data_IF_941451807531
#
_entry.id   IF_941451807531
#
_cell.length_a   1.000
_cell.length_b   1.000
_cell.length_c   1.000
_cell.angle_alpha   90.00
_cell.angle_beta   90.00
_cell.angle_gamma   90.00
#
_symmetry.space_group_name_H-M   'P 1'
#
loop_
_entity.id
_entity.type
_entity.pdbx_description
1 polymer ?
#
# COMPACT_ATOMS: atom_id res chain seq x y z
N UNK A 1 -14.00 -9.61 47.10
CA UNK A 1 -13.50 -10.52 46.18
C UNK A 1 -15.24 -11.02 45.17
N UNK A 2 -15.41 -10.81 44.57
CA UNK A 2 -14.76 -10.80 42.95
C UNK A 2 -14.91 -9.22 41.97
N UNK A 3 -13.88 -8.55 41.94
CA UNK A 3 -13.86 -7.20 40.58
C UNK A 3 -14.35 -7.92 39.08
N UNK A 4 -14.15 -7.02 38.63
CA UNK A 4 -14.77 -7.15 36.93
C UNK A 4 -16.19 -7.18 36.80
N UNK A 5 -16.92 -5.91 35.59
CA UNK A 5 -16.06 -5.48 34.78
C UNK A 5 -16.13 -4.06 34.66
N UNK A 6 -14.41 -4.14 34.39
CA UNK A 6 -14.43 -2.94 33.34
C UNK A 6 -15.74 -2.09 32.55
N UNK A 7 -16.54 -1.19 32.55
CA UNK A 7 -17.14 -0.34 31.28
C UNK A 7 -15.92 0.16 30.55
N UNK A 8 -15.15 -1.15 29.63
CA UNK A 8 -14.42 -0.09 29.00
C UNK A 8 -14.84 1.32 27.86
N UNK A 9 -14.57 2.09 28.01
CA UNK A 9 -15.04 3.63 27.41
C UNK A 9 -15.35 2.78 25.73
N UNK A 10 -16.75 2.76 25.21
CA UNK A 10 -16.95 2.38 23.93
C UNK A 10 -16.76 3.68 23.39
N UNK A 11 -15.42 3.44 22.64
CA UNK A 11 -15.05 4.37 21.63
C UNK A 11 -16.27 4.65 20.62
N UNK A 12 -15.92 6.23 21.00
CA UNK A 12 -17.49 6.90 20.06
C UNK A 12 -17.29 6.34 18.58
N UNK A 13 -16.66 5.15 18.23
CA UNK A 13 -16.38 4.91 16.50
C UNK A 13 -17.66 5.13 16.06
N UNK A 14 -18.22 6.22 15.18
CA UNK A 14 -19.21 7.03 14.23
C UNK A 14 -19.20 5.87 13.52
N UNK A 15 -20.75 5.25 14.01
CA UNK A 15 -20.66 4.10 12.63
C UNK A 15 -21.16 4.47 11.57
N UNK A 16 -21.60 5.87 11.30
CA UNK A 16 -22.62 6.42 10.35
C UNK A 16 -21.65 5.54 8.64
N UNK A 17 -20.28 6.42 8.70
CA UNK A 17 -20.33 5.72 7.37
C UNK A 17 -19.87 4.14 7.26
N UNK A 18 -19.75 3.68 8.59
CA UNK A 18 -19.79 2.48 7.90
C UNK A 18 -21.64 1.43 7.83
N UNK A 19 -22.17 2.04 8.42
CA UNK A 19 -23.62 2.11 8.08
C UNK A 19 -23.84 2.22 6.47
N UNK A 20 -23.65 3.49 6.32
CA UNK A 20 -23.39 4.15 4.67
C UNK A 20 -22.77 2.97 3.60
N UNK A 21 -21.68 2.35 4.28
CA UNK A 21 -20.82 1.57 3.38
C UNK A 21 -21.63 0.61 3.35
N UNK A 22 -22.07 -0.24 4.50
CA UNK A 22 -22.62 -1.41 4.51
C UNK A 22 -24.44 -1.33 3.59
N UNK A 23 -25.08 -0.29 3.53
CA UNK A 23 -26.26 -0.10 2.52
C UNK A 23 -26.16 0.26 0.90
N UNK A 24 -24.47 1.05 0.82
CA UNK A 24 -23.98 0.83 -0.28
C UNK A 24 -23.67 -0.76 -1.06
N UNK A 25 -23.07 -1.47 -0.41
CA UNK A 25 -22.72 -2.59 -0.11
C UNK A 25 -23.77 -3.82 -0.65
N UNK A 26 -24.89 -3.51 -0.20
CA UNK A 26 -26.55 -4.21 -0.24
C UNK A 26 -27.20 -4.11 -1.11
N UNK A 27 -26.89 -2.56 -1.83
CA UNK A 27 -27.68 -1.80 -2.72
C UNK A 27 -27.08 -2.00 -4.52
N UNK A 28 -25.77 -1.83 -3.75
CA UNK A 28 -24.89 -2.31 -5.50
C UNK A 28 -25.00 -1.17 -5.70
N UNK A 29 -24.80 0.57 -4.86
CA UNK A 29 -24.50 1.15 -5.23
C UNK A 29 -22.82 1.84 -5.15
N UNK A 30 -22.48 1.16 -6.54
CA UNK A 30 -20.69 1.16 -6.98
C UNK A 30 -20.35 2.93 -6.52
N UNK A 31 -21.06 3.82 -6.89
CA UNK A 31 -20.35 5.37 -6.68
C UNK A 31 -19.68 5.77 -5.27
N UNK A 32 -20.64 4.93 -4.36
CA UNK A 32 -21.31 5.29 -2.52
C UNK A 32 -19.30 4.12 -2.38
N UNK A 33 -19.36 3.11 -2.79
CA UNK A 33 -18.94 2.37 -2.28
C UNK A 33 -17.37 2.85 -2.73
N UNK A 34 -16.98 3.28 -3.90
CA UNK A 34 -16.09 3.73 -4.39
C UNK A 34 -15.33 5.09 -3.26
N UNK A 35 -16.66 6.38 -3.26
CA UNK A 35 -15.85 7.30 -2.44
C UNK A 35 -16.08 6.81 -0.64
N UNK A 36 -16.64 6.18 -0.21
CA UNK A 36 -16.16 5.90 0.75
C UNK A 36 -15.10 4.75 1.60
N UNK A 37 -15.03 3.89 0.87
CA UNK A 37 -13.60 2.61 0.67
C UNK A 37 -12.67 3.86 0.48
N UNK A 38 -12.54 4.54 -0.32
CA UNK A 38 -11.54 5.40 -0.88
C UNK A 38 -10.98 6.77 0.15
N UNK A 39 -12.22 6.89 1.60
CA UNK A 39 -12.21 7.66 2.23
C UNK A 39 -11.32 6.99 3.91
N UNK A 40 -11.87 5.74 3.51
CA UNK A 40 -11.61 4.84 4.34
C UNK A 40 -10.78 3.77 4.02
N UNK A 41 -9.43 4.02 3.37
CA UNK A 41 -8.91 2.72 1.95
C UNK A 41 -8.48 1.67 3.40
N UNK A 42 -8.15 1.82 4.74
CA UNK A 42 -8.11 0.82 5.43
C UNK A 42 -8.97 -0.85 5.68
N UNK A 43 -10.21 -0.28 5.59
CA UNK A 43 -11.27 -1.81 5.60
C UNK A 43 -11.12 -2.28 4.30
N UNK A 44 -10.50 -2.07 2.93
CA UNK A 44 -10.79 -2.60 1.92
C UNK A 44 -10.38 -3.95 1.90
N UNK A 45 -9.23 -4.60 3.46
CA UNK A 45 -9.26 -5.96 3.50
C UNK A 45 -9.34 -5.99 4.66
N UNK A 46 -10.27 -5.16 5.61
CA UNK A 46 -10.39 -5.39 6.94
C UNK A 46 -11.99 -5.67 7.32
N UNK A 47 -12.38 -6.34 8.77
CA UNK A 47 -13.59 -6.52 8.75
C UNK A 47 -14.56 -5.32 9.58
N UNK A 48 -14.76 -4.22 8.70
CA UNK A 48 -14.93 -2.92 9.00
C UNK A 48 -16.83 -3.46 9.81
N UNK A 49 -17.23 -4.31 9.59
CA UNK A 49 -18.35 -4.69 10.51
C UNK A 49 -17.90 -5.03 11.75
N UNK A 50 -16.95 -5.71 12.09
CA UNK A 50 -16.39 -6.00 13.57
C UNK A 50 -16.44 -4.85 15.01
N UNK A 51 -16.60 -3.28 14.34
CA UNK A 51 -16.70 -1.91 14.93
C UNK A 51 -17.73 -1.89 14.78
N UNK A 52 -18.93 -2.23 14.24
CA UNK A 52 -20.55 -2.22 14.28
C UNK A 52 -20.83 -2.70 15.34
N UNK A 53 -22.00 -2.37 15.81
CA UNK A 53 -22.84 -2.74 17.16
C UNK A 53 -23.32 -3.83 16.86
N UNK A 54 -23.95 -4.80 17.54
CA UNK A 54 -24.80 -5.83 16.97
C UNK A 54 -26.45 -5.40 16.59
N UNK A 55 -26.80 -4.73 17.42
CA UNK A 55 -27.83 -3.90 17.09
C UNK A 55 -28.17 -3.19 15.77
N UNK A 56 -26.95 -2.55 15.57
CA UNK A 56 -27.10 -1.71 14.19
C UNK A 56 -27.19 -2.43 13.13
N UNK A 57 -26.29 -3.81 12.92
CA UNK A 57 -26.31 -4.99 12.46
C UNK A 57 -27.55 -5.38 12.25
N UNK A 58 -28.58 -6.05 13.00
CA UNK A 58 -29.64 -6.09 12.98
C UNK A 58 -30.76 -5.57 12.15
N UNK A 59 -30.45 -4.06 12.80
CA UNK A 59 -31.63 -2.91 11.77
C UNK A 59 -31.42 -3.44 10.18
N UNK A 60 -30.49 -3.66 10.07
CA UNK A 60 -29.85 -3.70 8.08
C UNK A 60 -30.01 -5.11 7.29
N UNK A 61 -30.67 -6.18 8.40
CA UNK A 61 -31.29 -7.06 7.83
C UNK A 61 -31.41 -8.26 8.60
N UNK A 62 -31.84 -9.34 7.73
CA UNK A 62 -32.55 -10.42 8.36
C UNK A 62 -31.28 -11.40 8.48
N UNK A 63 -30.42 -11.23 8.05
CA UNK A 63 -28.89 -12.16 7.82
C UNK A 63 -27.79 -11.63 9.04
N UNK A 64 -27.81 -10.76 9.74
CA UNK A 64 -26.93 -9.97 10.08
C UNK A 64 -26.14 -10.46 11.24
N UNK A 65 -26.36 -11.75 11.78
CA UNK A 65 -25.19 -12.65 12.41
C UNK A 65 -24.36 -12.86 11.28
N UNK A 66 -24.32 -13.02 10.31
CA UNK A 66 -23.46 -13.50 9.34
C UNK A 66 -22.23 -12.36 9.07
N UNK A 67 -22.62 -10.91 9.36
CA UNK A 67 -22.43 -9.75 8.62
C UNK A 67 -21.05 -9.17 9.87
N UNK A 68 -21.29 -9.56 11.29
CA UNK A 68 -20.50 -9.53 12.69
C UNK A 68 -18.99 -9.01 12.17
N UNK A 69 -18.60 -9.68 11.63
CA UNK A 69 -17.12 -9.79 11.06
C UNK A 69 -16.68 -9.52 9.51
N UNK A 70 -17.60 -9.27 8.84
CA UNK A 70 -17.65 -9.37 7.49
C UNK A 70 -16.74 -7.77 6.52
N UNK A 71 -15.78 -8.50 5.44
CA UNK A 71 -14.92 -7.30 4.99
C UNK A 71 -15.83 -7.06 3.95
N UNK A 72 -15.84 -5.68 3.04
CA UNK A 72 -16.39 -5.57 2.11
C UNK A 72 -16.72 -5.88 0.81
N UNK A 73 -16.02 -7.05 1.13
CA UNK A 73 -16.01 -7.91 -0.24
C UNK A 73 -16.89 -9.38 0.24
N UNK A 74 -17.01 -9.45 1.54
CA UNK A 74 -17.67 -10.55 1.63
C UNK A 74 -18.90 -10.20 1.80
N UNK A 75 -19.59 -9.02 2.28
CA UNK A 75 -21.20 -8.30 2.15
C UNK A 75 -21.25 -7.82 0.75
N UNK A 76 -20.45 -7.94 -0.44
CA UNK A 76 -21.04 -7.40 -1.86
C UNK A 76 -21.14 -8.82 -2.44
N UNK A 77 -20.49 -9.94 -2.35
CA UNK A 77 -20.47 -11.53 -2.45
C UNK A 77 -21.85 -12.04 -1.46
N UNK A 78 -22.43 -11.26 -0.40
CA UNK A 78 -23.88 -11.95 0.04
C UNK A 78 -24.76 -12.10 -0.20
N UNK A 79 -24.57 -10.49 -1.19
CA UNK A 79 -25.76 -9.90 -2.11
C UNK A 79 -25.44 -9.72 -3.65
N UNK A 80 -24.79 -10.47 -3.80
CA UNK A 80 -24.52 -10.49 -5.32
C UNK A 80 -24.49 -9.85 -6.24
N UNK A 81 -23.28 -8.58 -5.80
CA UNK A 81 -22.78 -7.38 -6.52
C UNK A 81 -21.56 -7.52 -7.58
N UNK A 82 -21.60 -7.93 -8.46
CA UNK A 82 -20.89 -8.55 -9.07
C UNK A 82 -19.99 -7.29 -9.35
N UNK A 83 -20.62 -6.16 -9.92
CA UNK A 83 -19.46 -4.78 -10.21
C UNK A 83 -18.56 -4.20 -8.94
N UNK A 84 -19.19 -4.48 -8.26
CA UNK A 84 -18.39 -4.33 -6.56
C UNK A 84 -17.69 -5.03 -6.12
N UNK A 85 -17.56 -6.65 -6.07
CA UNK A 85 -16.67 -7.51 -6.00
C UNK A 85 -15.74 -7.07 -7.55
N UNK A 86 -15.72 -7.12 -8.66
CA UNK A 86 -14.81 -6.76 -9.55
C UNK A 86 -14.04 -5.83 -8.92
N UNK A 87 -14.64 -4.47 -8.60
CA UNK A 87 -13.95 -3.53 -8.17
C UNK A 87 -12.76 -3.55 -6.63
N UNK A 88 -13.62 -3.99 -5.91
CA UNK A 88 -12.76 -4.64 -4.52
C UNK A 88 -11.67 -5.51 -5.03
N UNK A 89 -11.64 -6.14 -5.86
CA UNK A 89 -10.75 -7.23 -5.93
C UNK A 89 -9.63 -6.74 -6.67
N UNK A 90 -9.98 -5.74 -7.70
CA UNK A 90 -8.92 -5.66 -8.16
C UNK A 90 -7.98 -4.02 -7.74
N UNK A 91 -8.59 -3.41 -6.15
CA UNK A 91 -8.21 -2.60 -5.42
C UNK A 91 -7.50 -3.49 -4.49
N UNK A 92 -7.43 -4.87 -4.34
CA UNK A 92 -6.45 -5.39 -3.46
C UNK A 92 -7.33 -6.05 -2.28
N UNK A 93 -8.89 -6.06 -2.31
CA UNK A 93 -9.39 -6.89 -1.41
C UNK A 93 -9.13 -8.39 -1.35
N UNK A 94 -8.78 -9.10 -0.22
CA UNK A 94 -8.32 -10.20 -0.27
C UNK A 94 -9.46 -11.22 -0.22
N UNK A 95 -9.73 -12.10 -1.10
CA UNK A 95 -10.84 -13.26 -0.90
C UNK A 95 -11.20 -14.34 -0.66
N UNK A 96 -9.93 -14.74 0.44
CA UNK A 96 -9.60 -15.83 1.28
C UNK A 96 -9.99 -14.94 2.88
N UNK A 97 -9.82 -13.78 2.85
CA UNK A 97 -10.43 -12.93 4.33
C UNK A 97 -11.94 -13.75 4.97
N UNK A 98 -11.59 -15.25 5.59
CA UNK A 98 -13.00 -15.16 6.24
C UNK A 98 -13.75 -14.22 6.98
N UNK A 99 -15.12 -14.70 6.82
CA UNK A 99 -16.22 -13.82 7.71
C UNK A 99 -16.14 -14.32 9.17
N UNK A 100 -17.28 -13.75 10.22
CA UNK A 100 -17.41 -14.44 11.80
C UNK A 100 -17.86 -15.73 11.77
N UNK A 101 -18.08 -16.88 10.70
CA UNK A 101 -18.47 -18.24 10.43
C UNK A 101 -17.78 -19.12 9.67
N UNK A 102 -16.40 -18.20 9.71
CA UNK A 102 -14.82 -18.96 8.82
C UNK A 102 -15.48 -19.06 7.46
N UNK A 103 -16.57 -18.68 7.11
CA UNK A 103 -16.90 -18.53 5.37
C UNK A 103 -16.21 -17.62 4.50
N UNK A 104 -15.47 -18.09 3.85
CA UNK A 104 -15.02 -17.25 2.65
C UNK A 104 -16.46 -16.53 1.81
N UNK A 105 -15.77 -15.27 1.03
CA UNK A 105 -17.01 -14.86 0.38
C UNK A 105 -17.27 -15.62 -1.18
N UNK A 106 -16.50 -16.54 -1.53
CA UNK A 106 -17.58 -17.39 -1.97
C UNK A 106 -18.05 -18.19 -1.87
N UNK A 107 -18.40 -18.91 -0.71
CA UNK A 107 -19.24 -19.87 0.26
C UNK A 107 -20.51 -18.97 0.34
N UNK A 108 -20.47 -17.56 0.28
CA UNK A 108 -21.86 -16.98 0.73
C UNK A 108 -22.34 -16.07 0.14
N UNK A 109 -22.32 -16.37 -1.23
CA UNK A 109 -22.57 -15.70 -2.57
C UNK A 109 -23.74 -15.82 -2.58
N UNK A 110 -24.75 -15.13 -2.40
CA UNK A 110 -26.18 -14.57 -2.72
C UNK A 110 -26.86 -14.99 -1.94
N UNK A 111 -26.84 -15.77 -0.66
CA UNK A 111 -27.35 -16.17 0.60
C UNK A 111 -28.54 -14.93 0.84
N UNK A 112 -27.77 -13.72 0.95
CA UNK A 112 -28.70 -12.26 1.80
C UNK A 112 -30.06 -12.03 0.37
N UNK A 113 -29.96 -12.31 -1.09
CA UNK A 113 -30.39 -12.06 -1.71
C UNK A 113 -31.90 -12.10 -1.72
N UNK A 114 -32.65 -12.98 -1.06
CA UNK A 114 -33.81 -13.88 -0.88
C UNK A 114 -34.70 -12.57 0.20
N UNK A 115 -33.69 -11.90 1.19
CA UNK A 115 -34.07 -10.93 2.17
C UNK A 115 -33.05 -10.09 2.12
N UNK A 116 -33.08 -9.48 1.13
CA UNK A 116 -32.41 -7.72 0.60
C UNK A 116 -33.39 -6.78 1.10
N UNK A 117 -32.89 -5.28 0.97
CA UNK A 117 -33.82 -4.53 1.51
C UNK A 117 -34.26 -4.21 0.63
N UNK A 118 -36.00 -3.44 0.83
CA UNK A 118 -36.86 -3.13 -0.40
C UNK A 118 -36.27 -2.41 -1.32
N UNK A 119 -35.82 -1.98 -1.67
CA UNK A 119 -34.49 -1.34 -2.83
C UNK A 119 -34.11 -2.94 -4.11
N UNK A 120 -33.98 -3.72 -3.30
CA UNK A 120 -33.20 -4.84 -4.05
C UNK A 120 -34.36 -5.55 -4.60
N UNK A 121 -36.08 -5.77 -4.26
CA UNK A 121 -37.07 -5.75 -4.90
C UNK A 121 -37.08 -5.85 -6.07
N UNK A 122 -36.16 -5.19 -6.94
CA UNK A 122 -36.15 -4.84 -8.10
C UNK A 122 -36.01 -5.85 -9.02
N UNK A 123 -34.65 -6.40 -8.79
CA UNK A 123 -34.16 -7.64 -9.00
C UNK A 123 -35.25 -8.68 -9.35
N UNK A 124 -35.13 -9.68 -10.72
CA UNK A 124 -35.71 -10.88 -10.91
C UNK A 124 -34.61 -11.74 -10.30
N UNK A 125 -35.23 -12.47 -9.91
CA UNK A 125 -34.51 -14.02 -9.42
C UNK A 125 -33.71 -14.31 -10.65
N UNK A 126 -33.82 -14.35 -12.06
CA UNK A 126 -32.76 -14.37 -13.12
C UNK A 126 -31.88 -13.60 -13.05
N UNK A 127 -31.63 -12.56 -12.95
CA UNK A 127 -30.59 -11.89 -12.52
C UNK A 127 -29.97 -11.72 -11.60
N UNK A 128 -30.55 -12.38 -10.31
CA UNK A 128 -29.78 -12.59 -9.09
C UNK A 128 -28.69 -13.57 -9.20
N UNK A 129 -29.38 -14.70 -10.02
CA UNK A 129 -28.86 -16.37 -10.36
C UNK A 129 -27.34 -15.88 -11.05
N UNK A 130 -28.07 -15.01 -12.62
CA UNK A 130 -26.16 -14.84 -13.37
C UNK A 130 -25.35 -13.72 -12.73
N UNK A 131 -26.33 -13.03 -11.45
CA UNK A 131 -24.59 -12.10 -10.86
C UNK A 131 -24.30 -13.18 -10.09
N UNK A 132 -24.96 -13.96 -9.11
CA UNK A 132 -24.34 -14.94 -8.32
C UNK A 132 -23.41 -15.68 -8.93
N UNK A 133 -23.41 -16.04 -10.63
CA UNK A 133 -22.70 -16.89 -11.30
C UNK A 133 -21.40 -15.99 -11.68
N UNK A 134 -21.89 -14.69 -11.70
CA UNK A 134 -20.63 -13.86 -11.86
C UNK A 134 -19.46 -13.51 -10.93
N UNK A 135 -20.05 -13.07 -9.70
CA UNK A 135 -19.44 -13.45 -8.38
C UNK A 135 -18.73 -14.74 -8.39
N UNK A 136 -19.12 -15.38 -8.47
CA UNK A 136 -18.49 -17.27 -8.37
C UNK A 136 -17.11 -16.99 -9.06
N UNK A 137 -17.17 -16.87 -10.14
CA UNK A 137 -16.29 -16.65 -11.40
C UNK A 137 -14.91 -15.76 -10.94
N UNK A 138 -15.54 -14.45 -10.77
CA UNK A 138 -14.28 -13.51 -9.88
C UNK A 138 -13.58 -14.22 -8.84
N UNK A 139 -14.70 -14.86 -7.72
CA UNK A 139 -13.92 -15.15 -6.97
C UNK A 139 -13.14 -16.44 -6.60
N UNK A 140 -13.65 -17.19 -7.63
CA UNK A 140 -12.66 -18.59 -8.51
C UNK A 140 -11.47 -18.17 -9.31
N UNK A 141 -11.51 -17.51 -9.92
CA UNK A 141 -9.84 -16.83 -10.53
C UNK A 141 -8.94 -16.71 -9.44
N UNK A 142 -7.94 -17.09 -9.70
CA UNK A 142 -6.77 -16.86 -8.38
C UNK A 142 -6.34 -15.52 -8.34
N UNK A 143 -5.19 -15.35 -7.55
CA UNK A 143 -5.18 -14.00 -7.28
C UNK A 143 -4.01 -13.64 -8.51
N UNK A 144 -3.73 -12.93 -9.39
CA UNK A 144 -2.75 -12.28 -10.08
C UNK A 144 -1.50 -11.66 -9.75
N UNK A 145 -0.08 -11.73 -10.16
CA UNK A 145 0.57 -10.87 -10.05
C UNK A 145 0.12 -9.32 -9.86
N UNK A 146 0.77 -8.56 -9.07
CA UNK A 146 0.57 -7.19 -8.79
C UNK A 146 1.09 -6.11 -9.80
N UNK A 147 0.75 -5.16 -10.00
CA UNK A 147 1.04 -4.37 -11.44
C UNK A 147 2.25 -3.42 -10.47
N UNK A 148 3.61 -3.33 -11.12
CA UNK A 148 4.42 -2.48 -10.68
C UNK A 148 4.06 -0.72 -10.53
N UNK A 149 4.53 -0.14 -9.60
CA UNK A 149 4.09 1.33 -9.35
C UNK A 149 4.44 1.96 -10.66
N UNK A 150 3.62 2.69 -11.22
CA UNK A 150 3.40 3.57 -12.21
C UNK A 150 3.02 4.64 -12.04
N UNK A 151 1.88 5.00 -11.46
CA UNK A 151 0.74 6.47 -10.59
C UNK A 151 1.74 7.26 -9.77
N UNK A 152 1.47 8.45 -10.04
CA UNK A 152 2.30 9.59 -9.15
C UNK A 152 3.28 9.15 -8.71
N UNK A 153 4.38 8.65 -9.18
CA UNK A 153 5.40 8.42 -8.41
C UNK A 153 6.33 10.11 -8.71
N UNK A 154 6.10 10.51 -7.12
CA UNK A 154 7.36 11.56 -7.27
C UNK A 154 8.74 11.39 -6.12
N UNK A 155 9.65 12.20 -6.37
CA UNK A 155 10.91 12.24 -6.01
C UNK A 155 11.13 13.53 -5.53
N UNK A 156 11.39 13.38 -3.57
CA UNK A 156 11.79 14.75 -2.97
C UNK A 156 13.14 14.57 -2.73
N UNK A 157 14.05 14.96 -2.93
CA UNK A 157 15.50 15.26 -2.10
C UNK A 157 15.60 16.12 -1.26
N UNK A 158 16.15 15.77 0.04
CA UNK A 158 16.98 16.21 1.14
C UNK A 158 18.20 15.72 1.82
N UNK A 159 18.52 16.24 3.02
CA UNK A 159 19.78 15.60 2.99
C UNK A 159 19.76 15.68 4.95
N UNK A 160 20.33 15.03 6.00
CA UNK A 160 20.78 15.11 7.34
C UNK A 160 21.83 15.28 7.61
N UNK A 161 22.34 16.49 8.35
CA UNK A 161 23.84 16.36 8.90
C UNK A 161 24.25 15.60 10.05
N UNK A 162 25.26 15.18 10.62
CA UNK A 162 25.58 14.59 11.79
C UNK A 162 27.37 15.47 12.34
N UNK A 163 27.29 15.82 13.17
CA UNK A 163 28.04 16.76 13.66
C UNK A 163 29.71 15.38 14.07
N UNK A 164 30.31 14.96 13.96
CA UNK A 164 31.76 13.75 14.34
C UNK A 164 32.53 14.66 15.11
N UNK A 165 32.65 14.27 16.07
CA UNK A 165 33.96 15.15 17.11
C UNK A 165 34.96 14.05 16.95
N UNK A 166 35.83 14.28 16.21
CA UNK A 166 37.34 13.38 16.40
C UNK A 166 38.30 13.66 17.22
N UNK A 167 38.56 13.05 17.99
CA UNK A 167 39.68 13.76 19.02
C UNK A 167 40.60 12.86 18.75
N UNK A 168 41.80 13.67 18.38
CA UNK A 168 43.59 13.35 17.70
C UNK A 168 44.10 12.63 19.09
N UNK A 169 44.60 11.34 18.59
CA UNK A 169 45.44 11.03 19.81
C UNK A 169 46.83 11.57 19.93
N UNK A 170 46.88 12.82 20.45
CA UNK A 170 48.56 13.10 21.06
C UNK A 170 48.19 14.11 22.47
N UNK A 171 49.04 14.78 22.66
CA UNK A 171 48.86 15.11 23.81
C UNK A 171 48.42 16.90 24.12
N UNK A 172 47.72 17.19 22.96
CA UNK A 172 47.28 18.01 22.82
C UNK A 172 46.06 18.04 22.84
N UNK A 173 44.61 18.85 23.29
CA UNK A 173 43.50 18.82 23.53
C UNK A 173 42.99 19.88 22.42
N UNK A 174 42.82 19.28 21.13
CA UNK A 174 42.12 19.56 19.81
C UNK A 174 41.22 18.55 19.77
N UNK A 175 40.31 18.89 19.29
CA UNK A 175 38.66 18.01 18.61
C UNK A 175 38.44 18.56 17.38
N UNK A 176 38.64 17.97 16.77
CA UNK A 176 38.41 17.97 15.13
C UNK A 176 36.63 17.58 15.24
N UNK A 177 36.21 18.92 15.14
CA UNK A 177 34.50 19.06 15.00
C UNK A 177 34.14 18.82 12.92
N UNK A 178 33.98 17.62 12.61
CA UNK A 178 33.18 17.42 11.33
C UNK A 178 32.07 17.17 11.45
N UNK A 179 31.18 18.24 10.51
CA UNK A 179 30.11 18.17 9.90
C UNK A 179 30.07 17.09 8.69
N UNK A 180 29.48 15.83 9.02
CA UNK A 180 28.68 15.17 7.75
C UNK A 180 27.36 15.30 7.39
N UNK A 181 27.58 14.91 5.70
CA UNK A 181 26.37 15.31 5.49
C UNK A 181 25.79 14.14 4.90
N UNK A 182 24.36 13.37 4.84
CA UNK A 182 23.73 12.33 4.12
C UNK A 182 22.75 12.99 3.79
N UNK A 183 23.09 12.44 2.35
CA UNK A 183 21.60 12.48 0.74
C UNK A 183 20.82 11.61 1.47
N UNK A 184 18.96 12.29 0.92
CA UNK A 184 18.25 11.52 1.86
C UNK A 184 17.43 11.99 0.87
N UNK A 185 16.98 10.52 -0.20
CA UNK A 185 16.00 10.72 -0.99
C UNK A 185 14.52 9.88 -1.29
N UNK A 186 13.56 10.46 -0.43
CA UNK A 186 12.10 10.40 -0.63
C UNK A 186 11.31 10.10 -1.96
N UNK A 187 11.00 8.57 -1.98
CA UNK A 187 10.09 8.54 -3.17
C UNK A 187 8.80 8.39 -2.65
N UNK A 188 7.99 8.43 -3.48
CA UNK A 188 6.08 8.60 -3.37
C UNK A 188 5.51 7.91 -4.22
N UNK A 189 4.65 6.94 -3.80
CA UNK A 189 3.73 6.56 -5.30
C UNK A 189 2.43 5.84 -4.78
N UNK A 190 1.15 6.03 -5.85
CA UNK A 190 0.02 5.37 -5.31
C UNK A 190 0.05 4.16 -5.35
N UNK A 191 -0.28 3.39 -4.53
CA UNK A 191 -0.66 2.44 -4.68
C UNK A 191 -1.45 1.20 -5.95
N UNK A 192 -1.02 0.47 -6.64
CA UNK A 192 -1.04 0.23 -7.85
C UNK A 192 -2.36 -0.99 -7.53
N UNK A 193 -3.08 -1.32 -8.36
CA UNK A 193 -3.93 -2.83 -8.55
C UNK A 193 -3.59 -3.99 -8.08
N UNK A 194 -4.14 -4.36 -7.54
CA UNK A 194 -3.79 -5.94 -7.00
C UNK A 194 -5.28 -6.94 -7.19
N UNK A 195 -5.09 -7.65 -7.94
CA UNK A 195 -6.23 -8.29 -8.44
C UNK A 195 -6.44 -9.73 -7.31
N UNK A 196 -7.00 -9.26 -6.25
CA UNK A 196 -7.45 -10.37 -5.42
C UNK A 196 -6.64 -10.76 -4.38
N UNK A 197 -5.36 -10.08 -3.92
CA UNK A 197 -4.86 -9.94 -3.15
C UNK A 197 -4.04 -8.69 -2.84
N UNK A 198 -3.71 -8.62 -1.37
CA UNK A 198 -3.40 -7.37 -1.13
C UNK A 198 -2.01 -7.13 -0.93
N UNK A 199 -1.70 -5.94 -1.53
CA UNK A 199 0.00 -6.01 -1.50
C UNK A 199 0.41 -6.42 -0.31
N UNK A 200 1.74 -6.15 -0.62
CA UNK A 200 2.20 -7.19 1.22
C UNK A 200 3.69 -6.03 1.30
N UNK A 201 4.18 -6.07 -0.16
CA UNK A 201 5.75 -4.82 0.12
C UNK A 201 5.94 -4.65 -1.70
N UNK A 202 6.80 -3.78 -1.11
CA UNK A 202 7.41 -3.16 -2.87
C UNK A 202 8.58 -3.12 -2.54
N UNK A 203 9.07 -3.30 -3.96
CA UNK A 203 10.78 -3.41 -3.98
C UNK A 203 11.00 -1.89 -5.25
N UNK A 204 12.08 -1.81 -4.64
CA UNK A 204 12.62 -0.82 -5.39
C UNK A 204 13.95 -0.95 -5.79
N UNK A 205 14.70 -0.80 -7.24
CA UNK A 205 15.70 -0.96 -7.74
C UNK A 205 16.23 0.43 -8.00
N UNK A 206 18.01 1.09 -7.84
CA UNK A 206 18.37 1.98 -8.35
C UNK A 206 19.94 1.66 -8.63
N UNK A 207 20.23 2.78 -9.37
CA UNK A 207 21.52 3.01 -9.74
C UNK A 207 21.59 4.12 -10.52
N UNK A 208 23.06 4.07 -9.75
CA UNK A 208 23.79 5.82 -10.51
C UNK A 208 24.18 5.72 -12.20
N UNK A 209 23.60 6.53 -12.85
CA UNK A 209 24.16 6.80 -13.94
C UNK A 209 25.01 7.82 -13.94
N UNK A 210 26.04 6.81 -14.92
CA UNK A 210 27.93 7.65 -15.01
C UNK A 210 27.49 8.89 -15.98
N UNK A 211 27.36 9.96 -15.63
CA UNK A 211 27.54 11.03 -16.87
C UNK A 211 28.91 10.89 -18.17
N UNK A 212 28.67 11.13 -19.57
CA UNK A 212 30.00 10.97 -20.08
C UNK A 212 31.20 11.92 -19.82
N UNK A 213 30.96 13.30 -19.10
CA UNK A 213 31.84 13.97 -18.68
C UNK A 213 32.83 13.77 -17.39
N UNK A 214 32.52 12.91 -16.78
CA UNK A 214 33.33 11.71 -16.06
C UNK A 214 34.37 10.74 -16.66
N UNK A 215 34.22 10.96 -17.85
CA UNK A 215 35.18 10.01 -18.77
C UNK A 215 36.25 10.78 -19.51
N UNK A 216 36.45 12.16 -19.50
CA UNK A 216 37.26 12.73 -19.49
C UNK A 216 38.68 13.33 -19.25
N UNK A 217 38.90 12.66 -17.76
CA UNK A 217 39.08 13.43 -16.75
C UNK A 217 40.45 12.57 -16.70
N UNK A 218 40.45 11.12 -16.89
CA UNK A 218 41.40 10.18 -16.89
C UNK A 218 42.15 9.46 -18.16
N UNK A 219 42.24 9.99 -18.88
CA UNK A 219 43.15 9.73 -19.83
C UNK A 219 44.69 10.27 -20.00
N UNK A 220 45.13 10.12 -18.50
CA UNK A 220 46.89 10.03 -18.65
C UNK A 220 47.45 9.38 -17.52
N UNK A 221 47.70 8.00 -17.90
CA UNK A 221 48.28 7.21 -17.34
C UNK A 221 48.36 5.75 -16.87
N UNK A 222 49.37 4.40 -17.61
CA UNK A 222 49.72 3.81 -16.98
C UNK A 222 48.76 2.39 -17.03
N UNK A 223 48.94 1.48 -18.00
CA UNK A 223 48.89 0.33 -18.00
C UNK A 223 49.04 -0.77 -17.06
N UNK A 224 48.30 -1.75 -16.33
CA UNK A 224 48.06 -2.56 -15.61
C UNK A 224 47.66 -2.69 -14.19
N UNK A 225 46.69 -2.32 -13.95
CA UNK A 225 45.33 -3.56 -13.58
C UNK A 225 44.15 -3.65 -14.12
N UNK A 226 43.72 -4.47 -14.60
CA UNK A 226 42.87 -5.19 -14.94
C UNK A 226 41.61 -4.86 -13.41
N UNK A 227 41.11 -4.04 -13.52
CA UNK A 227 40.43 -4.02 -12.09
C UNK A 227 39.12 -3.46 -12.76
N UNK A 228 37.70 -4.31 -12.76
CA UNK A 228 36.25 -4.82 -13.10
C UNK A 228 36.05 -3.01 -13.87
N UNK A 229 36.15 -2.44 -15.14
CA UNK A 229 34.78 -2.18 -15.65
C UNK A 229 34.29 -1.97 -15.22
N UNK A 230 33.16 -0.79 -14.25
CA UNK A 230 32.76 -0.68 -12.87
C UNK A 230 30.92 -1.23 -13.81
N UNK A 231 30.64 -1.92 -13.70
CA UNK A 231 29.53 -2.87 -13.74
C UNK A 231 28.32 -2.27 -12.65
N UNK A 232 28.03 -1.33 -12.92
CA UNK A 232 26.86 -0.52 -12.15
C UNK A 232 25.74 -1.58 -11.52
N UNK A 233 25.91 -2.28 -10.64
CA UNK A 233 25.89 -2.58 -10.00
C UNK A 233 24.01 -2.16 -9.46
N UNK A 234 22.67 -2.92 -9.19
CA UNK A 234 21.43 -2.54 -8.92
C UNK A 234 21.28 -2.48 -7.41
N UNK A 235 21.19 -1.60 -6.38
CA UNK A 235 20.63 -1.46 -5.18
C UNK A 235 19.55 -1.79 -5.24
N UNK A 236 19.15 -2.40 -4.00
CA UNK A 236 17.57 -2.78 -3.75
C UNK A 236 17.18 -2.65 -2.24
N UNK A 237 15.96 -1.85 -2.27
CA UNK A 237 15.55 -2.07 -0.86
C UNK A 237 13.96 -2.28 -0.98
N UNK A 238 13.70 -3.00 0.56
CA UNK A 238 12.31 -3.19 0.64
C UNK A 238 11.20 -2.70 1.11
N UNK A 239 9.85 -2.17 0.82
CA UNK A 239 9.32 -1.05 1.51
C UNK A 239 8.03 -2.17 2.03
N UNK A 240 7.34 -1.80 3.45
CA UNK A 240 6.01 -2.85 3.44
C UNK A 240 5.11 -1.36 3.25
N UNK A 241 4.19 -2.55 2.44
CA UNK A 241 2.91 -1.95 2.92
C UNK A 241 2.36 -0.82 3.36
N UNK A 242 1.88 0.33 3.45
CA UNK A 242 0.92 0.72 4.06
C UNK A 242 -0.58 0.43 4.23
N UNK A 243 -1.28 -0.19 4.92
CA UNK A 243 -2.70 -0.69 5.24
C UNK A 243 -3.44 0.79 5.11
N UNK A 244 -3.13 2.00 5.43
CA UNK A 244 -3.75 2.63 6.03
C UNK A 244 -3.88 4.21 5.08
N UNK A 245 -2.71 3.79 3.94
CA UNK A 245 -2.85 5.06 2.65
C UNK A 245 -2.78 4.71 1.25
N UNK A 246 -3.65 4.89 0.20
CA UNK A 246 -3.05 4.42 -1.05
C UNK A 246 -1.56 5.43 -1.38
N UNK A 247 -1.12 6.10 -0.61
CA UNK A 247 0.23 6.65 -0.73
C UNK A 247 0.85 5.79 -0.39
N UNK A 248 2.24 5.32 -0.64
CA UNK A 248 3.11 4.94 -0.04
C UNK A 248 4.29 5.51 -0.60
N UNK A 249 5.33 5.32 0.27
CA UNK A 249 6.39 5.84 0.45
C UNK A 249 8.03 4.94 0.84
N UNK A 250 9.24 5.40 0.45
CA UNK A 250 10.30 4.94 0.64
C UNK A 250 11.22 6.43 0.64
N UNK A 251 12.31 5.90 1.96
CA UNK A 251 13.33 6.60 1.99
C UNK A 251 14.90 5.87 1.66
N UNK A 252 15.06 6.53 0.50
CA UNK A 252 16.29 5.88 0.15
C UNK A 252 17.63 6.59 0.49
N UNK A 253 18.46 5.88 1.64
CA UNK A 253 19.57 6.54 2.40
C UNK A 253 20.87 6.50 1.53
N UNK A 254 22.13 7.27 2.13
CA UNK A 254 23.39 6.78 1.12
C UNK A 254 23.58 7.31 -0.11
N UNK A 255 22.63 7.88 -1.12
CA UNK A 255 23.05 8.31 -2.32
C UNK A 255 24.28 9.65 -2.18
N UNK A 256 24.94 9.29 -3.34
CA UNK A 256 25.94 10.45 -3.58
C UNK A 256 25.18 11.71 -4.12
N UNK A 257 25.38 12.89 -3.58
CA UNK A 257 25.45 14.38 -4.22
C UNK A 257 25.71 14.58 -5.35
N UNK A 258 24.90 15.15 -6.03
CA UNK A 258 24.80 16.18 -7.39
C UNK A 258 24.92 14.75 -8.48
N UNK A 259 24.71 13.28 -7.99
CA UNK A 259 24.53 12.33 -9.25
C UNK A 259 22.80 11.90 -9.85
N UNK A 260 22.82 11.53 -10.74
CA UNK A 260 21.72 11.20 -11.91
C UNK A 260 21.72 9.65 -11.34
N UNK A 261 20.59 9.49 -10.84
CA UNK A 261 19.94 7.59 -10.48
C UNK A 261 18.90 7.60 -11.34
N UNK A 262 18.98 6.11 -11.59
CA UNK A 262 17.71 5.31 -12.15
C UNK A 262 17.10 4.46 -11.00
N UNK A 263 15.98 4.43 -11.22
CA UNK A 263 14.62 3.80 -10.14
C UNK A 263 14.17 2.79 -10.69
N UNK A 264 13.63 1.99 -10.14
CA UNK A 264 12.45 1.00 -11.15
C UNK A 264 11.52 0.27 -9.67
N UNK A 265 10.68 0.27 -9.89
CA UNK A 265 9.48 -0.55 -9.00
C UNK A 265 9.31 -1.35 -9.41
N UNK A 266 8.69 -2.68 -8.24
CA UNK A 266 7.93 -3.77 -8.71
C UNK A 266 7.21 -3.82 -7.22
N UNK A 267 6.12 -4.29 -7.35
CA UNK A 267 4.79 -5.08 -6.24
C UNK A 267 5.11 -6.34 -5.84
N UNK A 268 4.93 -6.87 -4.68
CA UNK A 268 4.78 -8.54 -4.66
C UNK A 268 3.26 -8.16 -3.54
N UNK A 269 2.57 -9.09 -3.74
CA UNK A 269 1.81 -9.77 -3.04
C UNK A 269 1.85 -11.78 -2.70
N UNK A 270 0.16 -12.06 -2.54
CA UNK A 270 0.88 -13.63 -2.42
C UNK A 270 0.75 -14.12 -3.50
N UNK A 271 0.66 -13.75 -4.54
CA UNK A 271 0.69 -14.41 -6.04
C UNK A 271 1.99 -14.38 -6.60
N UNK A 272 3.11 -13.40 -6.00
CA UNK A 272 4.05 -13.47 -5.70
C UNK A 272 4.87 -12.33 -6.26
N UNK A 273 6.14 -11.82 -7.03
CA UNK A 273 6.68 -11.00 -7.98
C UNK A 273 5.74 -10.40 -8.80
N UNK A 274 5.61 -9.38 -8.95
CA UNK A 274 5.06 -8.67 -9.98
C UNK A 274 6.25 -7.95 -10.74
N UNK A 275 5.96 -7.67 -12.08
CA UNK A 275 7.26 -7.06 -13.12
C UNK A 275 7.94 -5.95 -12.61
N UNK A 276 8.44 -5.52 -13.02
CA UNK A 276 9.69 -4.09 -13.08
C UNK A 276 8.74 -3.10 -14.00
N UNK A 277 8.50 -2.39 -13.21
CA UNK A 277 7.71 -0.95 -13.79
C UNK A 277 9.15 -0.31 -14.98
N UNK A 278 8.44 1.33 -15.35
CA UNK A 278 9.48 1.62 -16.20
C UNK A 278 10.31 2.28 -15.55
N UNK A 279 11.30 2.74 -15.96
CA UNK A 279 12.57 3.84 -15.34
C UNK A 279 12.03 5.21 -14.89
N UNK A 280 12.31 5.59 -14.01
CA UNK A 280 12.29 6.52 -13.58
C UNK A 280 13.86 7.56 -12.96
N UNK A 281 14.10 8.71 -13.70
CA UNK A 281 15.42 9.29 -13.49
C UNK A 281 15.51 10.62 -12.39
N UNK A 282 15.99 10.60 -11.73
CA UNK A 282 16.24 11.70 -10.37
C UNK A 282 17.85 12.01 -10.27
N UNK A 283 18.10 13.23 -9.94
CA UNK A 283 19.27 13.97 -9.54
C UNK A 283 19.01 14.74 -8.07
N UNK A 284 19.79 14.56 -8.23
CA UNK A 284 20.09 14.38 -6.01
C UNK A 284 21.18 15.72 -5.91
N UNK A 285 20.54 16.59 -4.67
CA UNK A 285 20.94 17.59 -4.18
C UNK A 285 22.79 17.60 -4.45
N UNK A 286 23.12 19.01 -5.04
CA UNK A 286 23.96 19.18 -4.38
C UNK A 286 24.14 19.30 -3.05
N UNK A 287 25.79 19.06 -2.60
CA UNK A 287 26.22 19.24 -1.29
C UNK A 287 25.86 20.62 -0.39
N UNK A 288 25.12 20.59 0.97
CA UNK A 288 24.99 21.83 1.42
C UNK A 288 26.18 22.55 1.66
N UNK A 289 26.12 24.02 1.04
CA UNK A 289 27.19 24.46 1.28
C UNK A 289 27.54 24.71 3.54
N UNK A 290 28.64 24.71 3.91
CA UNK A 290 28.94 24.96 5.19
C UNK A 290 28.52 26.46 5.54
N UNK A 291 27.38 26.73 5.77
CA UNK A 291 27.05 28.14 6.88
C UNK A 291 28.13 28.60 7.35
N UNK A 292 29.50 29.19 6.67
CA UNK A 292 30.10 29.83 7.31
C UNK A 292 29.80 30.87 8.30
N UNK A 293 29.40 30.52 9.43
CA UNK A 293 28.90 31.37 10.58
C UNK A 293 29.54 33.04 10.37
N UNK A 294 28.99 34.03 10.24
CA UNK A 294 29.12 35.28 10.23
C UNK A 294 29.89 35.57 11.58
N UNK A 295 31.23 35.89 11.43
CA UNK A 295 32.04 36.42 12.57
C UNK A 295 31.23 37.19 13.70
#
# INVERSE_FOLDING_TARGET
>A
MRTTDDVAEEENVDPAWRVELLRALTTGDLQNVERVVLAHIEVISAPFTALMPPWALQWEGMHWWMLQSATPLFVASAYSRPDIVRWLLINGADRSTPGYLKQTPVHVVGECCVHAALADKTRSTETIVADSAKCMRLLDEPPALPLPPTSDVAFSSSYSSKVVITRTGSFKTSSIQQTVYKCLMRVSWTTPLSNGAIIDKYELRYRRLVTEDENEEDSNQDQARKADSSTVTWRSERVSHNRRSRQQSALVEGLQFNMIYEFMFRSWNAAGKGEWGPSFLTKTPAVPARSVGGR
#
